data_IF_741504782475
#
_entry.id   IF_741504782475
#
_cell.length_a   1.000
_cell.length_b   1.000
_cell.length_c   1.000
_cell.angle_alpha   90.00
_cell.angle_beta   90.00
_cell.angle_gamma   90.00
#
_symmetry.space_group_name_H-M   'P 1'
#
loop_
_entity.id
_entity.type
_entity.pdbx_description
1 polymer ?
#
# COMPACT_ATOMS: atom_id res chain seq x y z
N UNK A 1 12.99 43.92 -67.63
CA UNK A 1 14.21 44.44 -68.56
C UNK A 1 14.68 45.56 -67.83
N UNK A 2 16.18 45.86 -67.39
CA UNK A 2 17.06 46.58 -67.28
C UNK A 2 16.83 47.48 -65.84
N UNK A 3 17.52 47.15 -64.90
CA UNK A 3 19.08 46.92 -63.98
C UNK A 3 19.76 48.39 -64.13
N UNK A 4 20.06 48.85 -63.10
CA UNK A 4 20.97 49.43 -62.51
C UNK A 4 21.55 49.39 -60.94
N UNK A 5 22.29 48.76 -60.57
CA UNK A 5 23.55 49.28 -59.76
C UNK A 5 23.89 50.46 -59.39
N UNK A 6 24.63 50.66 -58.09
CA UNK A 6 25.92 50.01 -57.58
C UNK A 6 26.25 50.46 -56.70
N UNK A 7 27.05 50.23 -55.17
CA UNK A 7 28.50 50.87 -54.91
C UNK A 7 28.64 52.07 -53.90
N UNK A 8 29.01 52.02 -52.75
CA UNK A 8 30.22 52.23 -52.18
C UNK A 8 30.28 54.33 -51.13
N UNK A 9 30.31 53.82 -49.17
CA UNK A 9 31.57 54.63 -48.99
C UNK A 9 31.62 54.15 -47.99
N UNK A 10 32.98 53.58 -47.97
CA UNK A 10 33.60 53.20 -46.64
C UNK A 10 34.26 54.32 -46.36
N UNK A 11 34.44 54.55 -44.63
CA UNK A 11 35.48 55.67 -44.26
C UNK A 11 35.60 54.40 -43.13
N UNK A 12 37.28 54.39 -43.18
CA UNK A 12 37.98 53.29 -42.73
C UNK A 12 38.74 54.10 -41.24
N UNK A 13 38.18 54.24 -39.65
CA UNK A 13 39.31 54.31 -38.50
C UNK A 13 40.35 53.59 -38.21
N UNK A 14 41.66 53.41 -38.61
CA UNK A 14 42.67 52.86 -37.94
C UNK A 14 43.08 53.91 -36.43
N UNK A 15 43.39 52.32 -35.51
CA UNK A 15 44.58 52.68 -34.28
C UNK A 15 44.80 51.33 -33.43
N UNK A 16 45.63 51.42 -33.04
CA UNK A 16 46.33 50.04 -33.21
C UNK A 16 47.08 49.09 -32.15
N UNK A 17 47.34 47.99 -32.50
CA UNK A 17 48.96 47.35 -32.12
C UNK A 17 48.78 46.80 -30.83
N UNK A 18 48.46 45.39 -30.42
CA UNK A 18 49.19 44.58 -29.14
C UNK A 18 48.72 42.95 -29.34
N UNK A 19 49.51 42.19 -29.63
CA UNK A 19 50.14 41.04 -29.28
C UNK A 19 49.39 40.26 -28.23
N UNK A 20 49.34 39.12 -28.65
CA UNK A 20 49.57 37.91 -28.18
C UNK A 20 48.87 37.68 -26.42
N UNK A 21 47.65 37.47 -25.96
CA UNK A 21 48.17 36.86 -25.18
C UNK A 21 46.54 35.64 -25.43
N UNK A 22 46.84 34.33 -25.80
CA UNK A 22 46.19 32.90 -25.53
C UNK A 22 45.38 33.60 -23.95
N UNK A 23 44.31 33.94 -24.13
CA UNK A 23 43.88 33.25 -22.59
C UNK A 23 43.26 31.94 -22.87
N UNK A 24 44.46 31.30 -21.81
CA UNK A 24 43.92 30.10 -21.74
C UNK A 24 42.95 30.25 -20.66
N UNK A 25 41.89 29.87 -21.07
CA UNK A 25 41.28 29.72 -20.06
C UNK A 25 41.32 28.66 -19.09
N UNK A 26 41.95 29.16 -17.69
CA UNK A 26 42.33 27.81 -16.93
C UNK A 26 41.11 27.62 -16.02
N UNK A 27 40.27 27.04 -16.60
CA UNK A 27 39.44 26.27 -15.92
C UNK A 27 39.95 25.66 -15.03
N UNK A 28 40.24 26.32 -13.48
CA UNK A 28 40.39 25.25 -12.52
C UNK A 28 39.12 25.17 -12.13
N UNK A 29 38.83 23.74 -12.63
CA UNK A 29 37.65 22.91 -11.80
C UNK A 29 38.20 22.73 -10.71
N UNK A 30 38.08 23.60 -9.77
CA UNK A 30 37.65 22.89 -8.53
C UNK A 30 36.52 22.42 -8.53
N UNK A 31 36.46 20.84 -8.75
CA UNK A 31 35.53 20.70 -8.52
C UNK A 31 34.26 20.58 -7.67
N UNK A 32 33.70 21.33 -7.59
CA UNK A 32 32.66 21.44 -6.54
C UNK A 32 32.31 20.61 -5.78
N UNK A 33 32.53 20.57 -4.49
CA UNK A 33 32.37 19.80 -3.17
C UNK A 33 30.69 19.40 -3.03
N UNK A 34 30.05 19.16 -4.06
CA UNK A 34 28.57 19.22 -4.24
C UNK A 34 27.94 20.56 -4.02
N UNK A 35 26.47 20.66 -4.75
CA UNK A 35 25.90 21.86 -5.07
C UNK A 35 25.59 22.52 -3.97
N UNK A 36 25.63 24.10 -3.64
CA UNK A 36 25.41 24.95 -2.74
C UNK A 36 23.61 24.67 -1.95
N UNK A 37 23.52 25.26 -0.95
CA UNK A 37 21.85 25.45 -0.79
C UNK A 37 21.13 26.56 -2.09
N UNK A 38 21.74 27.12 -1.87
CA UNK A 38 20.77 28.08 -3.08
C UNK A 38 20.62 27.58 -4.37
N UNK A 39 21.77 26.55 -5.06
CA UNK A 39 21.41 25.72 -6.49
C UNK A 39 20.91 25.24 -5.96
N UNK A 40 21.13 24.28 -4.86
CA UNK A 40 19.48 23.12 -4.59
C UNK A 40 18.26 23.73 -4.79
N UNK A 41 18.09 24.70 -3.64
CA UNK A 41 16.76 24.98 -3.84
C UNK A 41 16.23 25.77 -4.91
N UNK A 42 17.02 26.38 -6.32
CA UNK A 42 16.45 26.56 -7.17
C UNK A 42 16.06 24.84 -8.57
N UNK A 43 16.85 23.86 -7.91
CA UNK A 43 16.53 23.06 -8.94
C UNK A 43 15.31 22.15 -8.61
N UNK A 44 15.22 22.32 -6.62
CA UNK A 44 13.69 22.23 -6.19
C UNK A 44 12.78 22.82 -6.73
N UNK A 45 13.06 24.32 -6.75
CA UNK A 45 11.31 25.02 -7.82
C UNK A 45 11.31 24.17 -8.63
N UNK A 46 12.27 24.32 -9.87
CA UNK A 46 11.78 23.98 -10.89
C UNK A 46 11.26 22.70 -11.08
N UNK A 47 11.83 21.41 -9.67
CA UNK A 47 11.17 20.19 -10.18
C UNK A 47 10.05 19.97 -9.23
N UNK A 48 10.06 20.48 -8.44
CA UNK A 48 8.47 19.99 -7.50
C UNK A 48 7.86 21.01 -7.40
N UNK A 49 7.99 22.36 -7.76
CA UNK A 49 7.18 23.65 -7.03
C UNK A 49 5.63 23.44 -8.24
N UNK A 50 5.71 22.53 -9.16
CA UNK A 50 3.97 21.90 -9.54
C UNK A 50 3.39 21.56 -8.51
N UNK A 51 4.27 20.50 -7.97
CA UNK A 51 3.04 19.92 -7.00
C UNK A 51 2.78 20.50 -5.48
N UNK A 52 3.40 21.24 -5.33
CA UNK A 52 3.77 22.07 -3.91
C UNK A 52 4.50 23.39 -3.49
N UNK A 53 3.87 23.98 -2.71
CA UNK A 53 5.41 24.81 -2.30
C UNK A 53 6.54 24.39 -1.58
N UNK A 54 7.35 25.00 -1.92
CA UNK A 54 8.89 24.44 -1.66
C UNK A 54 9.52 25.01 -0.60
N UNK A 55 9.48 24.86 0.40
CA UNK A 55 10.25 25.78 1.26
C UNK A 55 11.82 26.16 1.39
N UNK A 56 12.52 27.23 1.49
CA UNK A 56 13.66 27.17 1.55
C UNK A 56 14.56 27.01 2.41
N UNK A 57 13.76 26.67 3.90
CA UNK A 57 14.76 25.58 4.68
C UNK A 57 15.72 24.36 4.54
N UNK A 58 16.20 24.09 3.53
CA UNK A 58 16.78 22.81 3.19
C UNK A 58 17.57 22.06 3.96
N UNK A 59 17.81 20.94 4.41
CA UNK A 59 18.70 20.14 5.02
C UNK A 59 19.35 19.79 4.08
N UNK A 60 21.00 19.40 4.62
CA UNK A 60 22.00 19.05 3.85
C UNK A 60 22.26 17.26 4.52
N UNK A 61 22.38 16.21 4.14
CA UNK A 61 22.54 15.29 4.53
C UNK A 61 24.12 14.65 3.59
N UNK A 62 24.98 14.82 3.94
CA UNK A 62 26.08 14.33 3.39
C UNK A 62 26.50 13.18 3.45
N UNK A 63 26.01 12.17 4.02
CA UNK A 63 26.01 11.25 3.66
C UNK A 63 25.41 10.57 2.30
N UNK A 64 24.24 11.03 1.90
CA UNK A 64 23.45 10.54 0.59
C UNK A 64 23.60 11.73 -0.62
N UNK A 65 24.74 12.89 0.10
CA UNK A 65 24.81 14.04 -1.04
C UNK A 65 23.49 14.43 -1.37
N UNK A 66 22.60 14.57 -0.97
CA UNK A 66 21.33 15.25 -0.95
C UNK A 66 20.80 16.40 -0.08
N UNK A 67 20.25 17.44 -0.45
CA UNK A 67 19.53 18.32 -0.03
C UNK A 67 18.01 18.43 -0.06
N UNK A 68 17.26 18.00 1.42
CA UNK A 68 15.97 17.86 1.24
C UNK A 68 15.04 19.27 1.53
N UNK A 69 14.43 19.60 1.13
CA UNK A 69 13.55 20.58 1.15
C UNK A 69 12.18 20.15 1.13
N UNK A 70 11.57 20.78 2.69
CA UNK A 70 10.16 20.53 3.18
C UNK A 70 8.92 21.10 1.57
N UNK A 71 8.08 20.62 1.38
CA UNK A 71 7.09 20.32 0.33
C UNK A 71 5.34 19.97 1.27
N UNK A 72 4.61 21.62 0.68
CA UNK A 72 3.48 21.77 1.11
C UNK A 72 2.57 21.13 -0.08
N UNK A 73 2.37 19.67 0.01
CA UNK A 73 1.32 19.13 -0.42
C UNK A 73 0.42 18.06 0.29
N UNK A 74 -0.72 17.72 -0.03
CA UNK A 74 -1.38 17.18 0.24
C UNK A 74 -1.35 16.02 -0.22
N UNK A 75 -1.24 14.78 0.92
CA UNK A 75 -1.35 13.37 0.56
C UNK A 75 -1.50 12.64 1.71
N UNK A 76 -2.72 12.07 2.51
CA UNK A 76 -2.54 11.50 3.74
C UNK A 76 -2.08 10.43 3.64
N UNK A 77 -1.32 10.43 5.29
CA UNK A 77 -0.33 9.83 6.00
C UNK A 77 1.17 10.10 5.09
N UNK A 78 1.32 10.84 4.35
CA UNK A 78 3.08 11.51 3.92
C UNK A 78 3.43 12.45 4.00
N UNK A 79 4.64 12.92 4.49
CA UNK A 79 5.37 13.69 4.79
C UNK A 79 6.46 14.26 3.44
N UNK A 80 5.69 14.75 2.57
CA UNK A 80 7.06 14.83 1.45
C UNK A 80 8.20 15.99 1.30
N UNK A 81 8.42 15.15 0.48
CA UNK A 81 10.11 16.51 0.57
C UNK A 81 10.95 16.37 -0.71
N UNK A 82 11.16 17.25 -1.41
CA UNK A 82 11.49 17.39 -2.78
C UNK A 82 13.26 17.40 -2.38
N UNK A 83 13.80 16.46 -2.36
CA UNK A 83 15.22 15.85 -2.67
C UNK A 83 15.97 16.12 -4.00
N UNK A 84 17.04 16.63 -3.87
CA UNK A 84 18.25 16.91 -4.81
C UNK A 84 19.15 16.57 -4.40
N UNK A 85 19.97 15.83 -5.39
CA UNK A 85 21.33 15.40 -5.15
C UNK A 85 22.62 16.63 -6.21
N UNK A 86 23.25 16.07 -5.44
CA UNK A 86 24.81 16.62 -6.18
C UNK A 86 25.10 16.74 -7.33
N UNK A 87 24.29 15.81 -8.31
CA UNK A 87 24.49 15.39 -9.78
C UNK A 87 23.41 16.57 -10.43
N UNK A 88 22.57 17.36 -9.57
CA UNK A 88 21.46 18.07 -10.01
C UNK A 88 20.36 17.41 -10.44
N UNK A 89 20.56 16.59 -10.33
CA UNK A 89 18.67 15.32 -10.03
C UNK A 89 17.46 15.50 -9.10
N UNK A 90 16.76 16.22 -9.30
CA UNK A 90 15.86 16.38 -7.90
C UNK A 90 14.18 15.30 -8.11
N UNK A 91 13.75 14.98 -7.20
CA UNK A 91 12.46 13.99 -7.30
C UNK A 91 11.94 14.45 -6.10
N UNK A 92 10.72 14.30 -6.12
CA UNK A 92 9.72 14.16 -4.41
C UNK A 92 9.70 12.82 -4.04
N UNK A 93 10.68 13.07 -2.62
CA UNK A 93 10.04 11.58 -1.44
C UNK A 93 9.05 11.66 -1.01
N UNK A 94 8.23 10.51 -1.27
CA UNK A 94 7.01 10.95 0.11
C UNK A 94 7.59 9.86 0.92
N UNK A 95 7.69 9.91 2.04
CA UNK A 95 8.00 9.95 3.49
C UNK A 95 6.36 9.39 4.08
N UNK A 96 6.18 8.17 3.49
CA UNK A 96 4.46 8.15 4.41
C UNK A 96 4.59 6.73 5.00
N UNK A 97 3.90 6.84 5.98
CA UNK A 97 3.47 5.65 7.11
C UNK A 97 2.77 5.03 6.94
N UNK A 98 3.20 4.15 6.32
CA UNK A 98 2.24 2.90 6.15
C UNK A 98 1.44 2.84 4.37
N UNK A 99 2.10 2.12 4.09
CA UNK A 99 1.64 1.81 2.25
C UNK A 99 0.00 0.91 2.21
N UNK A 100 -0.92 1.58 3.27
CA UNK A 100 -2.35 1.32 3.16
C UNK A 100 -2.63 1.70 1.95
N UNK A 101 -3.19 1.43 0.79
CA UNK A 101 -4.31 2.14 0.25
C UNK A 101 -5.22 2.39 1.18
N UNK A 102 -5.98 3.35 0.65
CA UNK A 102 -7.48 3.85 1.10
C UNK A 102 -8.55 2.58 1.02
N UNK A 103 -8.81 1.74 2.18
CA UNK A 103 -10.27 1.07 2.08
C UNK A 103 -9.32 -0.21 2.45
N UNK A 104 -8.55 -0.83 2.92
CA UNK A 104 -8.41 -2.14 3.32
C UNK A 104 -8.13 -1.96 5.25
N UNK A 105 -9.37 -2.46 6.34
CA UNK A 105 -8.54 -2.71 7.26
C UNK A 105 -7.38 -3.60 7.83
N UNK A 106 -6.17 -3.30 8.25
CA UNK A 106 -5.47 -3.47 8.49
C UNK A 106 -5.19 -4.54 9.39
N UNK A 107 -5.32 -5.94 8.85
CA UNK A 107 -4.96 -6.69 9.81
C UNK A 107 -3.54 -7.78 9.53
N UNK A 108 -2.69 -7.20 9.67
CA UNK A 108 -1.17 -7.85 9.40
C UNK A 108 -1.01 -8.52 10.95
N UNK A 109 -2.34 -9.80 11.07
CA UNK A 109 -1.68 -11.07 12.01
C UNK A 109 -1.49 -12.21 10.88
N UNK A 110 -0.22 -12.49 10.83
CA UNK A 110 -0.31 -13.79 10.42
C UNK A 110 -1.24 -14.77 10.42
N UNK A 111 -1.89 -14.95 8.88
CA UNK A 111 -3.49 -15.05 9.26
C UNK A 111 -3.70 -16.66 9.79
N UNK A 112 -4.65 -16.36 10.66
CA UNK A 112 -5.34 -17.53 11.96
C UNK A 112 -5.68 -18.31 10.40
N UNK A 113 -4.76 -19.87 10.77
CA UNK A 113 -4.54 -20.89 9.83
C UNK A 113 -6.54 -21.24 10.03
N UNK A 114 -7.10 -21.43 10.66
CA UNK A 114 -8.53 -21.43 11.33
C UNK A 114 -9.78 -20.59 10.57
N UNK A 115 -9.00 -19.01 10.59
CA UNK A 115 -10.10 -18.23 10.06
C UNK A 115 -9.63 -18.22 8.28
N UNK A 116 -8.42 -18.56 7.99
CA UNK A 116 -8.05 -18.40 6.49
C UNK A 116 -8.99 -19.64 6.05
N UNK A 117 -8.84 -21.34 6.37
CA UNK A 117 -10.08 -21.80 6.25
C UNK A 117 -11.43 -21.94 5.96
N UNK A 118 -11.92 -21.50 7.31
CA UNK A 118 -13.03 -20.61 7.31
C UNK A 118 -13.75 -19.85 6.05
N UNK A 119 -12.41 -19.36 5.86
CA UNK A 119 -12.99 -18.20 4.14
C UNK A 119 -12.82 -18.62 3.12
N UNK A 120 -11.69 -19.60 2.45
CA UNK A 120 -11.49 -20.76 1.98
C UNK A 120 -12.73 -21.52 1.35
N UNK A 121 -13.16 -21.96 2.58
CA UNK A 121 -14.28 -23.09 2.71
C UNK A 121 -15.57 -21.87 2.13
N UNK A 122 -15.34 -20.60 1.98
CA UNK A 122 -16.66 -20.09 1.58
C UNK A 122 -17.83 -19.46 2.78
N UNK A 123 -16.97 -19.77 3.90
CA UNK A 123 -17.65 -19.37 5.54
C UNK A 123 -17.42 -18.01 5.64
N UNK A 124 -18.08 -17.45 6.32
CA UNK A 124 -18.03 -15.98 7.30
C UNK A 124 -17.24 -16.48 8.87
N UNK A 125 -16.01 -15.57 8.77
CA UNK A 125 -15.16 -16.22 10.39
C UNK A 125 -15.39 -14.48 11.40
N UNK A 126 -16.53 -15.02 12.65
CA UNK A 126 -16.17 -14.08 13.41
C UNK A 126 -15.72 -14.14 15.02
N UNK A 127 -15.23 -13.25 14.79
CA UNK A 127 -14.32 -12.94 16.92
C UNK A 127 -15.58 -12.86 17.62
N UNK A 128 -15.54 -13.50 18.98
CA UNK A 128 -16.39 -13.50 19.79
C UNK A 128 -15.59 -13.40 21.45
N UNK A 129 -15.98 -12.52 22.30
CA UNK A 129 -15.17 -12.37 23.52
C UNK A 129 -16.53 -13.45 24.10
N UNK A 130 -15.45 -13.86 25.09
CA UNK A 130 -15.50 -14.86 25.81
C UNK A 130 -15.02 -14.95 27.06
N UNK A 131 -15.26 -15.77 28.65
CA UNK A 131 -14.87 -15.82 29.43
C UNK A 131 -13.75 -15.99 29.73
N UNK A 132 -12.27 -16.92 28.91
CA UNK A 132 -11.33 -17.05 28.62
C UNK A 132 -10.72 -16.34 27.59
N UNK A 133 -11.18 -15.55 26.87
CA UNK A 133 -10.64 -14.46 25.91
C UNK A 133 -11.39 -14.59 24.63
N UNK A 134 -10.70 -14.01 23.32
CA UNK A 134 -11.16 -14.17 22.12
C UNK A 134 -11.39 -15.36 21.26
N UNK A 135 -12.39 -15.74 21.01
CA UNK A 135 -12.55 -17.09 20.28
C UNK A 135 -12.85 -16.70 18.98
N UNK A 136 -12.42 -17.20 17.99
CA UNK A 136 -12.70 -16.96 16.31
C UNK A 136 -13.80 -18.64 16.05
N UNK A 137 -14.86 -18.14 15.46
CA UNK A 137 -15.98 -18.99 14.73
C UNK A 137 -16.06 -18.49 13.35
N UNK A 138 -16.43 -19.90 12.75
CA UNK A 138 -16.91 -20.04 11.18
C UNK A 138 -18.33 -20.10 11.03
N UNK A 139 -19.07 -19.59 10.86
CA UNK A 139 -20.28 -19.42 10.29
C UNK A 139 -20.99 -19.96 8.59
N UNK A 140 -21.36 -20.88 9.20
CA UNK A 140 -21.85 -21.72 7.80
C UNK A 140 -22.60 -20.83 7.38
N UNK A 141 -23.39 -21.58 5.70
CA UNK A 141 -24.21 -20.82 4.87
C UNK A 141 -25.75 -21.34 5.57
N UNK A 142 -25.86 -22.54 6.11
CA UNK A 142 -26.83 -23.00 6.97
C UNK A 142 -27.30 -22.42 8.23
N UNK A 143 -26.58 -21.03 8.59
CA UNK A 143 -26.71 -20.46 9.46
C UNK A 143 -25.79 -21.32 11.44
N UNK A 144 -25.19 -22.90 11.15
CA UNK A 144 -24.86 -23.14 11.97
C UNK A 144 -23.23 -22.55 12.16
N UNK A 145 -22.75 -22.56 13.27
CA UNK A 145 -21.47 -22.26 13.43
C UNK A 145 -20.59 -23.10 14.24
N UNK A 146 -19.20 -23.48 14.03
CA UNK A 146 -18.22 -23.94 14.70
C UNK A 146 -17.07 -22.87 15.19
N UNK A 147 -16.19 -23.48 16.35
CA UNK A 147 -15.13 -22.81 16.40
C UNK A 147 -14.00 -22.94 15.75
N UNK A 148 -12.96 -22.12 15.38
CA UNK A 148 -12.71 -22.22 14.27
C UNK A 148 -11.57 -23.15 13.99
N UNK A 149 -10.55 -23.69 15.15
CA UNK A 149 -9.62 -24.58 15.45
C UNK A 149 -10.45 -25.65 15.34
N UNK A 150 -11.33 -26.02 15.61
CA UNK A 150 -12.40 -27.07 15.80
C UNK A 150 -12.87 -27.82 14.40
N UNK A 151 -13.26 -26.45 13.42
CA UNK A 151 -13.59 -26.73 12.48
C UNK A 151 -12.44 -27.12 11.58
N UNK A 152 -11.30 -26.49 11.29
CA UNK A 152 -10.33 -26.51 10.75
C UNK A 152 -9.12 -28.18 11.21
N UNK A 153 -9.44 -28.42 12.20
CA UNK A 153 -9.08 -29.72 12.46
C UNK A 153 -10.08 -31.06 12.23
N UNK A 154 -11.45 -30.50 11.53
CA UNK A 154 -12.50 -31.73 10.72
C UNK A 154 -13.42 -32.36 11.81
N UNK A 155 -13.09 -31.38 13.52
CA UNK A 155 -13.60 -31.86 14.58
C UNK A 155 -15.45 -31.70 14.44
N UNK A 156 -15.64 -30.82 13.48
CA UNK A 156 -17.15 -29.95 13.53
C UNK A 156 -17.10 -29.53 11.77
N UNK A 157 -18.06 -29.23 10.94
CA UNK A 157 -18.48 -28.59 9.79
C UNK A 157 -19.77 -28.28 9.59
N UNK A 158 -20.20 -27.44 8.27
CA UNK A 158 -21.61 -27.58 7.61
C UNK A 158 -22.13 -28.78 8.35
N UNK A 159 -23.10 -28.47 8.75
CA UNK A 159 -24.47 -29.91 8.85
C UNK A 159 -24.19 -30.87 9.94
N UNK A 160 -22.64 -30.40 10.59
CA UNK A 160 -22.17 -30.95 11.77
C UNK A 160 -23.07 -30.44 13.00
N UNK A 161 -24.15 -31.55 13.26
CA UNK A 161 -24.72 -31.69 14.34
C UNK A 161 -24.03 -32.14 15.58
N UNK A 162 -23.08 -31.02 15.80
CA UNK A 162 -22.75 -31.47 16.97
C UNK A 162 -22.48 -30.45 18.23
N UNK A 163 -23.62 -29.50 18.31
CA UNK A 163 -23.47 -28.78 19.60
C UNK A 163 -23.84 -29.82 20.49
N UNK A 164 -23.72 -30.35 21.67
CA UNK A 164 -24.21 -30.75 22.65
C UNK A 164 -25.78 -30.65 22.66
N UNK A 165 -26.42 -31.18 23.25
CA UNK A 165 -27.75 -31.48 23.17
C UNK A 165 -28.08 -32.02 24.62
N UNK A 166 -29.18 -31.24 24.78
CA UNK A 166 -30.23 -32.21 26.09
C UNK A 166 -31.64 -32.89 25.21
N UNK A 167 -31.99 -32.23 24.56
CA UNK A 167 -33.09 -32.57 23.92
C UNK A 167 -33.25 -32.77 22.63
N UNK A 168 -34.32 -33.43 21.81
CA UNK A 168 -34.39 -33.92 20.28
C UNK A 168 -34.63 -31.73 19.81
N UNK A 169 -35.22 -31.20 20.30
CA UNK A 169 -35.20 -29.89 20.04
C UNK A 169 -34.15 -28.80 20.01
N UNK A 170 -32.91 -29.63 20.69
CA UNK A 170 -32.00 -28.45 20.16
C UNK A 170 -31.20 -28.44 18.87
N UNK A 171 -31.47 -29.77 18.54
CA UNK A 171 -30.71 -30.16 17.24
C UNK A 171 -31.80 -30.10 16.17
N UNK A 172 -31.12 -28.49 15.09
CA UNK A 172 -31.72 -28.51 14.14
C UNK A 172 -31.19 -28.67 13.29
N UNK A 173 -31.93 -29.13 11.81
CA UNK A 173 -32.00 -29.53 10.87
C UNK A 173 -32.03 -28.54 9.41
N UNK A 174 -30.78 -27.80 8.90
CA UNK A 174 -31.39 -26.95 8.37
C UNK A 174 -32.31 -27.63 6.92
N UNK A 175 -33.03 -27.47 6.03
CA UNK A 175 -34.13 -27.02 5.20
C UNK A 175 -33.54 -28.12 4.29
N UNK A 176 -32.08 -27.58 3.85
CA UNK A 176 -31.13 -27.63 2.20
C UNK A 176 -30.78 -28.97 2.28
N UNK A 177 -30.33 -29.56 3.88
CA UNK A 177 -29.26 -30.51 4.52
C UNK A 177 -30.47 -31.96 4.36
N UNK A 178 -31.74 -31.59 5.29
CA UNK A 178 -32.70 -32.39 4.83
C UNK A 178 -33.58 -32.30 3.49
N UNK A 179 -33.04 -31.54 2.41
CA UNK A 179 -33.48 -31.65 0.91
C UNK A 179 -32.50 -33.01 0.47
N UNK A 180 -30.90 -32.81 0.61
CA UNK A 180 -29.84 -33.73 0.03
C UNK A 180 -29.56 -34.86 0.28
N UNK A 181 -30.22 -35.57 1.76
CA UNK A 181 -30.10 -36.73 2.38
C UNK A 181 -31.48 -37.21 1.98
N UNK A 182 -31.29 -38.79 1.12
CA UNK A 182 -32.59 -39.35 0.91
C UNK A 182 -33.41 -39.14 1.44
N UNK A 183 -33.43 -39.79 2.98
CA UNK A 183 -33.88 -40.03 4.07
C UNK A 183 -34.77 -38.48 5.07
N UNK A 184 -35.99 -39.25 5.51
CA UNK A 184 -36.64 -37.88 6.58
C UNK A 184 -36.36 -37.40 7.78
N UNK A 185 -35.66 -36.75 7.97
CA UNK A 185 -35.88 -35.36 8.24
C UNK A 185 -35.94 -35.34 10.19
N UNK A 186 -35.43 -36.30 11.06
CA UNK A 186 -35.33 -36.03 12.72
C UNK A 186 -34.06 -36.42 13.21
N UNK A 187 -33.61 -35.17 13.36
CA UNK A 187 -32.92 -34.99 14.03
C UNK A 187 -32.76 -35.06 15.76
N UNK A 188 -31.99 -36.22 16.64
CA UNK A 188 -32.20 -36.42 17.42
C UNK A 188 -30.96 -36.46 18.22
N UNK A 189 -31.41 -36.18 19.87
CA UNK A 189 -29.99 -36.01 20.71
C UNK A 189 -29.91 -37.57 21.56
N UNK A 190 -29.55 -37.90 20.86
CA UNK A 190 -28.28 -38.93 21.20
C UNK A 190 -27.01 -38.83 21.62
N UNK A 191 -27.03 -39.57 23.10
CA UNK A 191 -26.05 -39.65 24.29
C UNK A 191 -25.33 -38.27 24.40
N UNK A 192 -25.82 -37.27 23.88
CA UNK A 192 -25.50 -35.73 24.38
C UNK A 192 -24.75 -35.22 23.12
N UNK A 193 -25.35 -35.45 21.50
CA UNK A 193 -24.85 -35.11 20.59
C UNK A 193 -26.01 -35.64 19.46
N UNK A 194 -26.27 -34.44 18.80
CA UNK A 194 -27.22 -34.11 17.55
C UNK A 194 -26.79 -35.23 16.59
N UNK A 195 -28.16 -36.30 16.25
CA UNK A 195 -27.67 -37.55 15.21
C UNK A 195 -29.04 -37.48 14.44
N UNK A 196 -28.65 -37.55 12.95
CA UNK A 196 -29.46 -37.96 12.06
C UNK A 196 -29.91 -39.48 11.91
N UNK A 197 -31.12 -39.17 12.33
CA UNK A 197 -31.69 -40.92 12.60
C UNK A 197 -32.75 -41.01 11.39
N UNK A 198 -32.94 -42.50 10.66
CA UNK A 198 -33.33 -42.71 9.71
C UNK A 198 -34.81 -43.70 10.18
N UNK A 199 -36.13 -43.35 10.05
CA UNK A 199 -37.31 -43.82 10.44
C UNK A 199 -36.82 -45.30 9.95
N UNK A 200 -35.86 -45.84 9.32
CA UNK A 200 -36.29 -47.02 8.13
C UNK A 200 -35.31 -48.18 8.99
N UNK A 201 -33.95 -47.68 9.63
CA UNK A 201 -33.01 -48.30 10.15
C UNK A 201 -33.46 -49.20 10.86
#
# INVERSE_FOLDING_TARGET
>A
MLKTTNTERALTIFLPLASLLLFACTSTTTEPSGITHEEAYVLALTACQESGTVHDEGVRNENTKTWWFDLDTERPGCNPACVVHDDGSAEINWRCTGLIEPDTPAKTELANPSATFCVEQGYTYEIRNEADGQNGYCIFSDGSSCEGWTYYRGECGPGSMGSACETDADCFLPFEYAARSSCPYQARCTGGSCEVICPWD
#
